data_IF_325493884018
#
_entry.id   IF_325493884018
#
_cell.length_a   1.000
_cell.length_b   1.000
_cell.length_c   1.000
_cell.angle_alpha   90.00
_cell.angle_beta   90.00
_cell.angle_gamma   90.00
#
_symmetry.space_group_name_H-M   'P 1'
#
loop_
_entity.id
_entity.type
_entity.pdbx_description
1 polymer ?
#
# COMPACT_ATOMS: atom_id res chain seq x y z
N UNK A 1 -0.98 2.43 -14.39
CA UNK A 1 0.12 1.65 -13.97
C UNK A 1 -0.54 0.17 -14.06
N UNK A 2 0.76 -0.63 -14.76
CA UNK A 2 0.56 -2.02 -15.22
C UNK A 2 0.30 -3.07 -13.79
N UNK A 3 -0.29 -3.70 -13.79
CA UNK A 3 -0.85 -4.73 -12.06
C UNK A 3 0.60 -5.44 -11.60
N UNK A 4 1.36 -6.12 -13.06
CA UNK A 4 2.52 -6.92 -12.68
C UNK A 4 3.44 -6.04 -12.30
N UNK A 5 3.99 -4.69 -12.69
CA UNK A 5 4.56 -3.56 -12.09
C UNK A 5 4.47 -3.49 -10.42
N UNK A 6 3.20 -3.01 -10.48
CA UNK A 6 2.55 -2.73 -8.77
C UNK A 6 2.66 -3.77 -7.97
N UNK A 7 2.74 -5.15 -8.90
CA UNK A 7 2.56 -6.14 -7.33
C UNK A 7 4.08 -6.54 -7.30
N UNK A 8 5.22 -5.71 -8.47
CA UNK A 8 6.76 -6.32 -8.09
C UNK A 8 7.20 -5.24 -7.11
N UNK A 9 6.60 -4.09 -7.35
CA UNK A 9 6.76 -2.77 -6.33
C UNK A 9 6.67 -3.20 -4.99
N UNK A 10 5.10 -3.81 -4.72
CA UNK A 10 5.03 -3.82 -3.42
C UNK A 10 5.76 -5.08 -2.77
N UNK A 11 6.27 -6.27 -3.58
CA UNK A 11 6.85 -7.34 -2.78
C UNK A 11 7.93 -6.66 -2.53
N UNK A 12 8.35 -6.23 -3.15
CA UNK A 12 10.18 -5.76 -2.93
C UNK A 12 9.81 -4.63 -1.74
N UNK A 13 8.88 -4.01 -1.88
CA UNK A 13 8.64 -3.18 -0.87
C UNK A 13 8.41 -3.57 1.25
N UNK A 14 7.74 -4.98 0.89
CA UNK A 14 6.55 -5.70 1.71
C UNK A 14 7.80 -5.26 3.01
N UNK A 15 8.93 -6.09 2.69
CA UNK A 15 10.16 -6.21 3.77
C UNK A 15 10.71 -5.12 4.84
N UNK A 16 10.29 -3.60 4.29
CA UNK A 16 10.41 -2.57 4.95
C UNK A 16 9.20 -1.90 5.96
N UNK A 17 9.14 -2.00 7.03
CA UNK A 17 8.49 -1.64 8.26
C UNK A 17 8.60 0.07 8.54
N UNK A 18 8.27 0.81 7.31
CA UNK A 18 8.61 1.83 7.39
C UNK A 18 6.95 2.40 7.00
N UNK A 19 6.50 3.65 7.59
CA UNK A 19 5.28 3.85 7.48
C UNK A 19 5.51 5.36 6.32
N UNK A 20 6.58 4.95 5.38
CA UNK A 20 6.13 6.02 4.61
C UNK A 20 5.76 5.84 3.21
N UNK A 21 4.94 4.64 3.02
CA UNK A 21 4.21 4.31 1.75
C UNK A 21 2.98 4.85 1.38
N UNK A 22 2.62 5.51 0.68
CA UNK A 22 1.30 6.09 0.28
C UNK A 22 1.02 5.53 -1.34
N UNK A 23 -0.33 4.83 -1.31
CA UNK A 23 -0.97 3.99 -2.43
C UNK A 23 -2.44 4.81 -2.54
N UNK A 24 -2.52 4.98 -3.75
CA UNK A 24 -3.28 6.15 -4.79
C UNK A 24 -4.19 5.32 -5.17
N UNK A 25 -5.94 5.16 -5.18
CA UNK A 25 -6.46 4.79 -6.12
C UNK A 25 -7.49 6.36 -7.24
N UNK A 26 -8.17 4.97 -7.52
CA UNK A 26 -9.12 6.54 -8.30
C UNK A 26 -9.96 7.04 -7.28
N UNK A 27 -10.31 6.30 -6.03
CA UNK A 27 -11.60 6.91 -5.16
C UNK A 27 -10.76 7.02 -3.96
N UNK A 28 -9.56 6.76 -3.43
CA UNK A 28 -8.95 7.21 -1.93
C UNK A 28 -7.45 7.24 -2.22
N UNK A 29 -6.57 7.83 -1.06
CA UNK A 29 -5.72 7.87 -0.75
C UNK A 29 -5.32 7.30 0.37
N UNK A 30 -4.29 6.57 0.54
CA UNK A 30 -3.71 5.75 2.02
C UNK A 30 -2.60 6.53 2.12
N UNK A 31 -2.00 6.70 2.99
CA UNK A 31 -0.69 7.76 3.74
C UNK A 31 -0.01 6.43 4.75
N UNK A 32 1.06 6.67 5.48
CA UNK A 32 1.47 6.17 6.06
C UNK A 32 1.27 4.94 6.48
N UNK A 33 1.67 3.88 5.39
CA UNK A 33 1.00 2.63 5.33
C UNK A 33 2.20 1.73 5.27
N UNK A 34 2.08 0.26 5.92
CA UNK A 34 2.84 -0.53 5.56
C UNK A 34 2.01 -2.06 5.76
N UNK A 35 2.66 -2.34 4.31
CA UNK A 35 2.08 -3.53 3.84
C UNK A 35 2.30 -4.92 4.55
N UNK A 36 0.39 -5.10 4.84
CA UNK A 36 0.91 -6.77 5.76
C UNK A 36 0.57 -7.73 5.17
N UNK A 37 0.51 -7.91 4.31
CA UNK A 37 0.45 -9.01 3.33
C UNK A 37 -0.05 -8.73 1.52
N UNK A 38 0.31 -10.23 1.02
CA UNK A 38 0.30 -9.73 -0.49
C UNK A 38 -0.26 -10.51 -1.24
N UNK A 39 -0.92 -10.99 -1.93
CA UNK A 39 -1.26 -12.16 -2.71
C UNK A 39 -1.62 -12.09 -3.86
N UNK A 40 -1.50 -12.62 -5.04
CA UNK A 40 -1.68 -11.99 -6.74
C UNK A 40 -2.32 -11.32 -6.97
N UNK A 41 -3.35 -10.66 -6.40
CA UNK A 41 -4.70 -9.96 -6.54
C UNK A 41 -4.61 -8.58 -5.54
N UNK A 42 -5.04 -8.86 -4.61
CA UNK A 42 -4.82 -8.26 -3.31
C UNK A 42 -4.01 -7.56 -2.37
N UNK A 43 -3.66 -6.94 -1.70
CA UNK A 43 -2.73 -6.12 -0.75
C UNK A 43 -3.53 -5.48 0.78
N UNK A 44 -3.26 -6.18 1.82
CA UNK A 44 -3.73 -5.53 2.89
C UNK A 44 -2.50 -5.20 3.04
N UNK A 45 -2.77 -3.66 3.97
CA UNK A 45 -2.07 -2.69 4.73
C UNK A 45 -2.43 -1.91 5.77
N UNK A 46 -1.70 -1.84 6.43
CA UNK A 46 -1.92 -1.12 7.95
C UNK A 46 -1.68 0.53 7.73
N UNK A 47 -2.55 1.06 7.63
CA UNK A 47 -2.27 2.68 7.77
C UNK A 47 -2.58 2.67 9.11
N UNK A 48 -1.42 4.31 9.32
CA UNK A 48 -0.95 4.77 10.20
C UNK A 48 -0.88 6.24 10.70
N UNK A 49 -1.96 6.71 9.82
CA UNK A 49 -2.27 8.35 9.48
C UNK A 49 -2.68 8.88 10.83
N UNK A 50 -3.17 7.85 12.05
CA UNK A 50 -3.52 8.54 13.25
C UNK A 50 -2.36 8.32 13.97
N UNK A 51 -1.41 8.03 14.42
CA UNK A 51 -0.26 7.85 15.48
C UNK A 51 -0.72 6.72 16.26
N UNK A 52 -2.12 6.83 17.40
CA UNK A 52 -2.07 5.81 18.00
C UNK A 52 -3.32 5.09 17.51
N UNK A 53 -3.67 5.21 16.24
CA UNK A 53 -4.54 3.69 15.93
C UNK A 53 -4.49 3.38 14.29
N UNK A 54 -4.05 2.61 14.16
CA UNK A 54 -4.39 2.01 12.72
C UNK A 54 -5.34 1.25 12.42
N UNK A 55 -5.43 1.15 10.78
CA UNK A 55 -6.17 0.36 10.68
C UNK A 55 -6.06 -0.49 9.26
N UNK A 56 -6.81 -1.95 9.08
CA UNK A 56 -6.64 -2.60 7.96
C UNK A 56 -7.00 -2.27 6.47
N UNK A 57 -6.70 -2.05 5.79
CA UNK A 57 -7.29 -1.42 4.37
C UNK A 57 -7.29 -2.61 3.53
N UNK A 58 -7.77 -3.40 2.28
CA UNK A 58 -7.53 -4.29 1.71
C UNK A 58 -7.53 -3.54 0.46
N UNK A 59 -6.67 -3.63 -0.65
CA UNK A 59 -7.12 -2.97 -2.01
C UNK A 59 -6.67 -4.25 -2.90
N UNK A 60 -7.71 -4.06 -3.93
CA UNK A 60 -6.87 -5.02 -5.47
C UNK A 60 -5.93 -4.33 -5.84
N UNK A 61 -5.09 -5.12 -6.40
CA UNK A 61 -4.20 -4.07 -7.10
C UNK A 61 -4.53 -3.69 -8.33
N UNK A 62 -5.15 -4.06 -8.93
CA UNK A 62 -5.79 -3.29 -10.45
C UNK A 62 -6.09 -2.25 -10.37
N UNK A 63 -6.51 -1.52 -8.82
CA UNK A 63 -7.35 -0.98 -8.76
C UNK A 63 -6.33 0.42 -8.65
N UNK A 64 -5.03 0.64 -7.92
CA UNK A 64 -3.67 1.14 -7.84
C UNK A 64 -3.65 1.80 -9.01
N UNK A 65 -3.59 3.28 -8.64
CA UNK A 65 -2.63 4.18 -10.04
C UNK A 65 -1.87 5.10 -9.47
N UNK A 66 -1.36 4.63 -8.11
CA UNK A 66 -0.19 5.30 -7.91
C UNK A 66 0.30 4.72 -6.65
N UNK A 67 2.25 4.55 -6.80
CA UNK A 67 2.50 4.50 -5.13
C UNK A 67 3.45 5.24 -5.00
N UNK A 68 3.53 6.00 -4.21
CA UNK A 68 4.62 7.12 -3.40
C UNK A 68 5.25 6.75 -2.02
N UNK A 69 6.84 7.02 -2.27
CA UNK A 69 7.31 6.72 -0.51
C UNK A 69 8.09 8.13 -0.55
N UNK A 70 7.57 8.43 0.78
CA UNK A 70 7.66 9.93 1.58
C UNK A 70 8.71 9.38 2.85
N UNK A 71 9.62 10.54 2.65
CA UNK A 71 10.30 10.84 4.01
C UNK A 71 9.89 12.24 5.36
#
# INVERSE_FOLDING_TARGET
>A
MNKEMILAILVAYKAFNDKSLTIATDDYVVNFAVIDSIDDNIVSLLSYANDDNYGRITINIGDITGIQFQK
#
